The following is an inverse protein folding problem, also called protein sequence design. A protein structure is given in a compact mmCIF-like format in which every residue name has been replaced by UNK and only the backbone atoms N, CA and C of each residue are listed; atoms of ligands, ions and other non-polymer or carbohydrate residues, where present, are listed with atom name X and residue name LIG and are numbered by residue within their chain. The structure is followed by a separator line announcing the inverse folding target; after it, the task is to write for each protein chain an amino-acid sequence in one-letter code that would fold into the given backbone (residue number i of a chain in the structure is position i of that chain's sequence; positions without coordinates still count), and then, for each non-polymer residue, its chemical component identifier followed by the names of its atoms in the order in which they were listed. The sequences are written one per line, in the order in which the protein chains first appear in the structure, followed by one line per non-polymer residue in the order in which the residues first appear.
data_IF_380299093806
#
_entry.id   IF_380299093806
#
_cell.length_a   1.000
_cell.length_b   1.000
_cell.length_c   1.000
_cell.angle_alpha   90.00
_cell.angle_beta   90.00
_cell.angle_gamma   90.00
#
_symmetry.space_group_name_H-M   'P 1'
#
loop_
_entity.id
_entity.type
_entity.pdbx_description
1 polymer ?
#
# COMPACT_ATOMS: atom_id res chain seq x y z
N UNK A 1 6.27 21.79 -20.69
CA UNK A 1 5.11 21.62 -19.84
C UNK A 1 4.61 20.40 -20.16
N UNK A 2 5.41 19.38 -18.86
CA UNK A 2 4.97 18.20 -18.60
C UNK A 2 5.06 17.90 -16.92
N UNK A 3 4.61 18.69 -16.21
CA UNK A 3 4.48 18.12 -14.90
C UNK A 3 2.89 18.09 -14.42
N UNK A 4 1.71 18.23 -15.00
CA UNK A 4 0.54 17.97 -14.26
C UNK A 4 0.10 16.77 -14.40
N UNK A 5 0.60 15.73 -15.03
CA UNK A 5 -0.09 14.36 -15.56
C UNK A 5 0.57 13.55 -14.03
N UNK A 6 1.60 14.01 -13.53
CA UNK A 6 1.92 13.06 -12.36
C UNK A 6 1.40 12.93 -11.02
N UNK A 7 0.24 13.63 -10.92
CA UNK A 7 -0.58 13.97 -9.99
C UNK A 7 -1.84 13.20 -9.89
N UNK A 8 -2.39 12.05 -11.27
CA UNK A 8 -3.78 11.50 -11.47
C UNK A 8 -3.11 10.15 -10.92
N UNK A 9 -2.09 9.49 -10.84
CA UNK A 9 -1.89 7.94 -10.86
C UNK A 9 -1.57 8.11 -9.06
N UNK A 10 -0.66 8.57 -8.74
CA UNK A 10 -0.25 8.73 -7.02
C UNK A 10 -1.68 9.23 -6.56
N UNK A 11 -2.70 9.67 -6.70
CA UNK A 11 -3.96 10.57 -6.33
C UNK A 11 -5.15 9.29 -6.10
N UNK A 12 -4.84 8.09 -6.63
CA UNK A 12 -5.70 6.51 -6.92
C UNK A 12 -4.61 5.81 -5.86
N UNK A 13 -3.50 5.88 -5.68
CA UNK A 13 -3.10 4.80 -4.37
C UNK A 13 -3.10 6.19 -2.89
N UNK A 14 -3.18 6.93 -3.60
CA UNK A 14 -3.03 7.79 -2.32
C UNK A 14 -4.69 8.06 -1.57
N UNK A 15 -5.67 7.68 -2.46
CA UNK A 15 -7.32 7.83 -2.53
C UNK A 15 -7.79 6.83 -1.40
N UNK A 16 -6.89 6.18 -0.93
CA UNK A 16 -6.94 5.22 -0.11
C UNK A 16 -6.87 5.27 1.34
N UNK A 17 -5.66 6.22 1.57
CA UNK A 17 -4.72 6.40 2.38
C UNK A 17 -5.46 7.85 3.38
N UNK A 18 -5.81 8.75 3.01
CA UNK A 18 -7.09 9.99 3.67
C UNK A 18 -8.54 10.55 3.44
N UNK A 19 -8.88 9.19 4.49
CA UNK A 19 -10.00 10.01 4.55
C UNK A 19 -10.16 9.59 6.27
N UNK A 20 -8.94 9.54 7.03
CA UNK A 20 -8.81 10.37 8.19
C UNK A 20 -8.60 11.83 8.26
N UNK A 21 -9.77 12.39 7.82
CA UNK A 21 -10.02 13.75 8.33
C UNK A 21 -10.35 13.95 9.58
N UNK A 22 -9.40 13.87 10.59
CA UNK A 22 -9.32 14.60 11.53
C UNK A 22 -10.23 15.83 11.43
N UNK A 23 -11.30 15.64 11.84
CA UNK A 23 -12.64 16.72 12.52
C UNK A 23 -11.77 17.05 13.68
N UNK A 24 -11.27 18.21 13.75
CA UNK A 24 -11.41 19.02 14.87
C UNK A 24 -12.17 19.93 15.03
N UNK A 25 -13.32 19.25 15.78
CA UNK A 25 -14.35 19.96 16.11
C UNK A 25 -13.82 20.24 17.68
N UNK A 26 -13.85 21.54 17.88
CA UNK A 26 -13.51 22.24 19.40
C UNK A 26 -14.63 21.59 19.98
N UNK A 27 -15.07 20.47 20.49
CA UNK A 27 -16.10 20.60 21.57
C UNK A 27 -15.85 19.73 22.28
N UNK A 28 -16.12 20.37 23.97
CA UNK A 28 -15.75 20.33 25.38
C UNK A 28 -16.53 18.46 25.14
N UNK A 29 -16.26 17.52 23.92
CA UNK A 29 -16.70 16.07 24.25
C UNK A 29 -15.34 15.01 24.98
N UNK A 30 -15.90 14.68 26.04
CA UNK A 30 -14.69 13.68 26.76
C UNK A 30 -14.05 12.71 25.47
N UNK A 31 -13.15 13.01 25.04
CA UNK A 31 -12.15 12.52 23.87
C UNK A 31 -12.50 10.98 24.37
N UNK A 32 -13.23 9.98 23.62
CA UNK A 32 -13.15 8.69 23.46
C UNK A 32 -12.02 8.50 23.08
N UNK A 33 -10.96 7.81 24.47
CA UNK A 33 -9.83 7.34 23.96
C UNK A 33 -10.13 6.04 23.13
N UNK A 34 -9.34 6.14 21.70
CA UNK A 34 -9.55 5.04 21.07
C UNK A 34 -9.65 3.36 21.20
N UNK A 35 -8.28 3.22 22.27
CA UNK A 35 -7.85 2.29 22.51
C UNK A 35 -9.14 1.72 23.73
N UNK A 36 -10.09 2.16 24.47
CA UNK A 36 -10.98 1.97 25.33
C UNK A 36 -12.25 2.09 24.71
N UNK A 37 -12.34 1.67 22.96
CA UNK A 37 -13.73 1.50 22.91
C UNK A 37 -14.43 0.28 23.63
N UNK A 38 -15.50 1.15 24.92
CA UNK A 38 -16.72 -0.13 25.05
C UNK A 38 -17.03 -0.76 24.06
N UNK A 39 -17.75 -2.27 23.88
CA UNK A 39 -18.81 -2.43 22.98
C UNK A 39 -19.80 -3.15 23.62
N UNK A 40 -20.72 -2.56 24.04
CA UNK A 40 -22.00 -2.68 24.64
C UNK A 40 -22.91 -3.26 23.94
N UNK A 41 -23.80 -4.05 24.97
CA UNK A 41 -25.58 -4.15 24.27
C UNK A 41 -26.16 -2.78 23.71
N UNK A 42 -25.69 -1.85 24.43
CA UNK A 42 -26.15 -0.66 23.97
C UNK A 42 -26.30 0.30 22.78
N UNK A 43 -24.97 -0.35 21.96
CA UNK A 43 -24.54 0.30 21.20
C UNK A 43 -23.79 -0.46 20.22
N UNK A 44 -24.20 -2.16 20.39
CA UNK A 44 -24.04 -3.37 19.58
C UNK A 44 -24.59 -3.11 18.05
N UNK A 45 -25.86 -2.46 17.76
CA UNK A 45 -26.51 -2.25 16.54
C UNK A 45 -25.62 -1.46 15.82
N UNK A 46 -25.02 -0.11 16.53
CA UNK A 46 -24.36 0.67 15.81
C UNK A 46 -22.91 0.23 15.20
N UNK A 47 -22.20 -0.74 15.58
CA UNK A 47 -21.18 -1.08 15.69
C UNK A 47 -21.10 -2.12 14.41
N UNK A 48 -22.78 -3.28 14.25
CA UNK A 48 -22.58 -4.03 13.80
C UNK A 48 -22.96 -3.09 12.27
N UNK A 49 -23.95 -2.10 12.10
CA UNK A 49 -23.93 -1.34 10.85
C UNK A 49 -23.30 -0.52 9.95
N UNK A 50 -21.92 -0.08 11.33
CA UNK A 50 -20.47 0.30 10.71
C UNK A 50 -19.83 -0.41 10.04
N UNK A 51 -19.67 -1.85 10.82
CA UNK A 51 -19.03 -2.81 10.30
C UNK A 51 -19.76 -3.50 8.65
N UNK A 52 -20.74 -3.53 8.34
CA UNK A 52 -21.28 -3.93 7.32
C UNK A 52 -21.37 -2.88 6.38
N UNK A 53 -21.47 -1.55 6.77
CA UNK A 53 -20.88 -0.91 5.62
C UNK A 53 -19.26 -0.31 5.26
N UNK A 54 -18.47 -0.79 5.93
CA UNK A 54 -17.00 -1.06 6.09
C UNK A 54 -16.70 -1.63 5.02
N UNK A 55 -17.00 -2.99 5.27
CA UNK A 55 -17.30 -4.14 4.71
C UNK A 55 -17.81 -4.05 3.01
N UNK A 56 -19.17 -3.72 2.95
CA UNK A 56 -19.35 -3.45 1.36
C UNK A 56 -18.92 -2.70 0.77
N UNK A 57 -18.02 -1.25 1.53
CA UNK A 57 -17.15 -0.20 1.19
C UNK A 57 -16.10 -0.99 0.41
N UNK A 58 -15.42 -1.75 1.39
CA UNK A 58 -14.47 -2.63 0.69
C UNK A 58 -14.37 -3.20 -0.48
N UNK A 59 -15.52 -4.17 0.07
CA UNK A 59 -15.81 -5.20 -0.97
C UNK A 59 -15.94 -3.84 -2.63
N UNK A 60 -16.60 -3.19 -2.46
CA UNK A 60 -17.03 -2.29 -3.75
C UNK A 60 -15.54 -1.65 -4.41
N UNK A 61 -14.81 -1.21 -3.47
CA UNK A 61 -13.57 -0.82 -3.90
C UNK A 61 -12.18 -1.52 -4.28
N UNK A 62 -12.29 -2.95 -3.90
CA UNK A 62 -11.64 -3.96 -4.53
C UNK A 62 -12.30 -4.39 -5.73
N UNK A 63 -13.37 -4.52 -5.83
CA UNK A 63 -14.43 -4.82 -6.95
C UNK A 63 -13.63 -3.45 -8.65
N UNK A 64 -13.53 -2.69 -7.99
CA UNK A 64 -13.30 -1.62 -9.14
C UNK A 64 -12.03 -1.36 -9.40
N UNK A 65 -10.99 -1.63 -8.38
CA UNK A 65 -9.72 -2.04 -8.48
C UNK A 65 -9.75 -3.33 -9.40
N UNK A 66 -9.99 -4.41 -9.23
CA UNK A 66 -10.40 -5.41 -9.92
C UNK A 66 -10.49 -5.16 -11.38
N UNK A 67 -11.78 -4.66 -11.87
CA UNK A 67 -12.31 -4.34 -12.55
C UNK A 67 -11.53 -3.02 -13.58
N UNK A 68 -10.77 -2.11 -13.03
CA UNK A 68 -9.96 -1.18 -13.42
C UNK A 68 -8.51 -1.84 -14.26
N UNK A 69 -8.15 -3.26 -13.26
CA UNK A 69 -7.08 -4.14 -14.04
C UNK A 69 -7.56 -5.27 -15.00
N UNK A 70 -8.60 -5.54 -14.89
CA UNK A 70 -8.84 -6.45 -15.70
C UNK A 70 -10.05 -6.76 -16.65
N UNK A 71 -10.54 -5.14 -16.73
CA UNK A 71 -11.71 -4.77 -17.71
C UNK A 71 -11.52 -3.63 -18.05
N UNK A 72 -11.46 -2.52 -17.45
CA UNK A 72 -11.54 -1.52 -18.29
C UNK A 72 -11.30 -0.43 -17.11
N UNK A 73 -9.78 0.58 -17.91
CA UNK A 73 -9.52 1.80 -16.51
C UNK A 73 -10.28 2.99 -17.45
N UNK A 74 -10.16 4.02 -16.67
CA UNK A 74 -10.78 5.24 -16.92
C UNK A 74 -11.71 5.36 -18.31
N UNK A 75 -12.55 4.51 -18.87
CA UNK A 75 -13.30 3.99 -19.80
C UNK A 75 -12.78 3.39 -20.91
N UNK A 76 -11.34 2.68 -20.58
CA UNK A 76 -10.42 2.11 -22.38
C UNK A 76 -9.99 1.24 -21.61
N UNK A 77 -9.28 0.62 -22.44
CA UNK A 77 -8.61 -0.65 -22.10
C UNK A 77 -8.27 -1.07 -20.69
N UNK A 78 -8.01 -1.92 -20.51
CA UNK A 78 -7.88 -2.69 -19.11
C UNK A 78 -6.26 -2.38 -18.46
N UNK A 79 -5.96 -1.93 -17.57
CA UNK A 79 -4.86 -1.25 -16.76
C UNK A 79 -3.51 -2.79 -16.91
N UNK A 80 -3.95 -3.72 -16.83
CA UNK A 80 -2.97 -4.81 -17.45
C UNK A 80 -2.98 -4.61 -18.90
N UNK A 81 -3.78 -4.31 -19.68
CA UNK A 81 -3.62 -4.37 -21.43
C UNK A 81 -2.76 -3.23 -21.47
N UNK A 82 -2.87 -2.10 -20.72
CA UNK A 82 -1.88 -1.00 -21.50
C UNK A 82 -0.64 -1.34 -21.03
N UNK A 83 -0.29 -1.71 -19.47
CA UNK A 83 1.39 -2.12 -19.40
C UNK A 83 1.86 -3.25 -20.03
N UNK A 84 0.74 -4.73 -20.34
CA UNK A 84 1.43 -5.03 -21.47
C UNK A 84 1.92 -4.64 -22.28
N UNK A 85 0.63 -4.06 -23.19
CA UNK A 85 1.15 -3.34 -24.81
C UNK A 85 2.17 -2.40 -24.44
N UNK A 86 2.70 -1.69 -23.66
CA UNK A 86 3.37 -0.44 -23.47
C UNK A 86 4.56 0.59 -24.80
N UNK A 87 3.37 0.82 -25.84
CA UNK A 87 3.03 1.27 -26.51
C UNK A 87 2.57 2.69 -26.74
N UNK A 88 2.28 3.55 -25.69
CA UNK A 88 1.15 4.30 -25.28
C UNK A 88 1.42 5.02 -24.37
N UNK A 89 0.43 5.85 -24.10
CA UNK A 89 0.20 6.81 -22.60
C UNK A 89 -0.64 5.50 -21.69
N UNK A 90 -0.26 5.18 -20.33
CA UNK A 90 0.59 5.65 -19.89
C UNK A 90 2.32 5.24 -19.64
N UNK A 91 2.50 4.21 -20.76
CA UNK A 91 3.78 3.27 -20.93
C UNK A 91 3.82 3.26 -22.39
N UNK A 92 4.89 3.81 -22.81
CA UNK A 92 5.43 4.10 -23.77
C UNK A 92 6.75 2.94 -24.41
N UNK A 93 7.10 1.90 -23.50
CA UNK A 93 8.16 1.32 -23.91
C UNK A 93 8.14 0.42 -22.55
N UNK A 94 8.94 -0.91 -22.63
CA UNK A 94 9.08 -1.70 -21.69
C UNK A 94 9.53 -1.30 -20.53
N UNK A 95 11.04 -0.58 -20.75
CA UNK A 95 11.87 0.36 -19.74
C UNK A 95 10.36 1.16 -19.11
N UNK A 96 10.01 1.96 -19.41
CA UNK A 96 8.99 2.86 -18.86
C UNK A 96 8.23 1.70 -17.80
N UNK A 97 8.15 0.77 -18.19
CA UNK A 97 7.01 -0.53 -16.81
C UNK A 97 8.14 -0.76 -15.76
N UNK A 98 9.09 -1.44 -16.53
CA UNK A 98 10.29 -1.76 -15.49
C UNK A 98 10.72 -0.61 -14.63
N UNK A 99 10.75 0.60 -15.00
CA UNK A 99 10.88 1.73 -14.37
C UNK A 99 10.19 1.87 -12.92
N UNK A 100 8.54 1.96 -13.40
CA UNK A 100 8.03 1.81 -12.65
C UNK A 100 7.63 0.95 -11.24
N UNK A 101 8.09 -0.44 -11.72
CA UNK A 101 8.25 -1.19 -11.16
C UNK A 101 9.23 -1.11 -10.29
N UNK A 102 10.74 -0.61 -10.20
CA UNK A 102 11.64 -0.34 -9.49
C UNK A 102 11.19 0.72 -8.81
N UNK A 103 10.73 1.50 -8.89
CA UNK A 103 10.29 3.04 -8.35
C UNK A 103 9.51 2.38 -7.14
N UNK A 104 8.20 1.74 -7.52
CA UNK A 104 7.54 1.45 -6.76
C UNK A 104 7.81 0.53 -5.18
N UNK A 105 9.17 -0.51 -6.01
CA UNK A 105 9.82 -0.94 -4.98
C UNK A 105 9.77 -0.36 -3.47
N UNK A 106 10.91 0.30 -4.67
CA UNK A 106 12.04 1.48 -3.78
C UNK A 106 10.72 2.14 -2.89
N UNK A 107 10.05 2.93 -3.52
CA UNK A 107 9.22 3.19 -2.30
C UNK A 107 8.50 2.69 -1.09
N UNK A 108 7.89 1.73 -1.32
CA UNK A 108 7.71 0.56 -0.44
C UNK A 108 8.39 0.78 0.52
N UNK A 109 9.92 -0.46 0.10
CA UNK A 109 10.74 -0.21 1.10
C UNK A 109 11.01 0.98 1.87
N UNK A 110 10.93 2.27 1.33
CA UNK A 110 11.42 3.51 2.49
C UNK A 110 10.40 3.56 2.92
N UNK A 111 9.15 3.57 2.80
CA UNK A 111 7.84 3.84 3.74
C UNK A 111 8.23 3.09 4.69
N UNK A 112 8.57 1.57 4.42
CA UNK A 112 8.04 0.64 6.09
C UNK A 112 9.04 1.10 6.75
N UNK A 113 10.84 1.85 5.88
CA UNK A 113 11.55 1.58 7.00
C UNK A 113 11.89 2.49 7.87
N UNK A 114 11.15 4.06 7.05
CA UNK A 114 11.14 5.41 7.90
C UNK A 114 9.62 5.52 8.73
N UNK A 115 8.55 5.47 7.66
CA UNK A 115 7.34 5.91 8.23
C UNK A 115 7.23 4.77 9.25
N UNK A 116 6.53 3.76 8.76
CA UNK A 116 5.79 2.65 9.64
C UNK A 116 6.52 2.13 10.39
N UNK A 117 7.74 2.00 10.54
CA UNK A 117 8.93 1.32 11.50
C UNK A 117 9.76 2.60 12.34
N UNK A 118 10.43 3.73 11.52
CA UNK A 118 11.07 4.59 12.08
C UNK A 118 10.23 5.36 12.96
N UNK A 119 9.51 6.25 12.49
CA UNK A 119 8.50 6.92 13.02
C UNK A 119 8.24 6.57 14.49
N UNK A 120 7.13 5.99 14.55
CA UNK A 120 6.78 4.67 15.88
C UNK A 120 8.00 4.72 16.73
N UNK A 121 9.32 3.74 15.88
CA UNK A 121 10.20 3.46 17.21
C UNK A 121 11.07 4.66 17.38
N UNK A 122 11.35 6.01 16.96
CA UNK A 122 11.78 7.67 17.34
C UNK A 122 10.89 7.84 18.24
N UNK A 123 9.73 7.55 17.90
CA UNK A 123 8.27 8.52 19.26
C UNK A 123 8.79 7.59 20.85
N UNK A 124 8.84 6.18 20.48
CA UNK A 124 9.13 5.31 21.75
C UNK A 124 10.41 6.04 22.21
N UNK A 125 11.79 6.02 21.30
CA UNK A 125 12.73 6.73 22.06
C UNK A 125 12.69 7.82 22.41
N UNK A 126 11.78 9.00 22.21
CA UNK A 126 11.75 10.02 22.90
C UNK A 126 11.30 10.01 24.36
N UNK A 127 10.24 8.75 24.88
CA UNK A 127 9.80 8.63 25.43
C UNK A 127 8.14 9.14 25.57
N UNK A 128 7.74 8.98 24.08
CA UNK A 128 6.37 9.18 23.83
C UNK A 128 5.34 7.84 23.45
N UNK A 129 5.48 7.08 24.50
CA UNK A 129 5.09 6.00 24.48
C UNK A 129 3.84 5.66 23.99
N UNK A 130 3.09 6.65 24.31
CA UNK A 130 1.32 6.28 23.81
C UNK A 130 1.14 6.84 22.63
N UNK A 131 1.66 8.22 21.99
CA UNK A 131 2.16 8.75 20.38
C UNK A 131 2.60 7.61 20.04
N UNK A 132 3.84 6.54 20.45
CA UNK A 132 4.45 5.78 19.70
C UNK A 132 3.36 4.35 19.01
N UNK A 133 2.64 4.14 19.95
CA UNK A 133 1.45 3.19 20.21
C UNK A 133 0.64 3.34 18.72
N UNK A 134 0.31 4.83 19.01
CA UNK A 134 -0.90 5.41 17.93
C UNK A 134 -0.07 5.74 16.66
N UNK A 135 0.89 5.72 16.14
CA UNK A 135 1.87 5.87 15.44
C UNK A 135 1.76 4.32 14.51
N UNK A 136 1.90 3.34 14.76
CA UNK A 136 2.00 1.80 14.52
C UNK A 136 0.38 1.90 13.77
N UNK A 137 1.03 1.47 12.43
CA UNK A 137 -0.29 0.78 11.41
C UNK A 137 -1.15 -0.36 11.94
N UNK A 138 -1.90 -0.20 11.79
CA UNK A 138 -2.75 -1.96 12.37
C UNK A 138 -2.77 -1.94 13.89
N UNK A 139 -2.38 -1.11 15.32
CA UNK A 139 -2.19 -1.24 16.23
C UNK A 139 -3.59 -1.61 17.05
N UNK A 140 -4.79 -1.55 16.32
CA UNK A 140 -5.70 -1.69 17.16
C UNK A 140 -6.26 -3.20 16.56
N UNK A 141 -5.50 -3.78 15.93
CA UNK A 141 -6.03 -5.43 15.38
C UNK A 141 -4.33 -5.98 15.55
N UNK A 142 -3.19 -5.94 16.41
CA UNK A 142 -1.85 -6.44 16.49
C UNK A 142 -1.26 -6.84 15.64
N UNK A 143 -1.70 -6.38 13.64
CA UNK A 143 -1.02 -6.96 12.79
C UNK A 143 -0.16 -6.35 11.94
N UNK A 144 0.45 -5.40 12.73
CA UNK A 144 1.47 -4.36 11.65
C UNK A 144 2.45 -5.23 11.90
N UNK A 145 3.21 -6.40 12.16
CA UNK A 145 4.58 -6.89 11.68
C UNK A 145 3.92 -8.00 10.43
N UNK A 146 2.55 -8.59 10.13
CA UNK A 146 2.61 -8.88 9.14
C UNK A 146 1.98 -8.34 7.91
N UNK A 147 1.59 -7.19 8.16
CA UNK A 147 1.37 -5.98 7.42
C UNK A 147 2.77 -5.82 6.73
N UNK A 148 3.60 -5.25 7.68
CA UNK A 148 4.93 -4.93 7.11
C UNK A 148 6.01 -6.06 6.59
N UNK A 149 6.01 -7.40 6.97
CA UNK A 149 6.16 -8.33 6.02
C UNK A 149 5.56 -8.76 4.63
N UNK A 150 4.28 -8.54 4.72
CA UNK A 150 3.51 -8.64 3.32
C UNK A 150 3.64 -7.69 2.24
N UNK A 151 3.78 -6.14 2.84
CA UNK A 151 4.83 -4.79 1.91
C UNK A 151 6.19 -5.74 1.39
N UNK A 152 7.09 -6.20 2.09
CA UNK A 152 8.25 -6.91 1.75
C UNK A 152 8.39 -8.13 0.50
N UNK A 153 7.21 -8.72 1.31
CA UNK A 153 6.98 -9.75 0.22
C UNK A 153 6.19 -9.24 -1.32
N UNK A 154 5.75 -8.42 -1.01
CA UNK A 154 5.06 -7.55 -2.55
C UNK A 154 6.09 -7.15 -3.18
N UNK A 155 7.48 -6.29 -2.79
CA UNK A 155 8.56 -6.10 -3.63
C UNK A 155 9.26 -7.56 -3.96
N UNK A 156 9.23 -8.59 -3.16
CA UNK A 156 9.86 -9.41 -3.78
C UNK A 156 9.39 -10.43 -4.52
N UNK A 157 7.37 -10.47 -4.55
CA UNK A 157 6.67 -11.17 -5.77
C UNK A 157 6.85 -10.03 -6.86
N UNK A 158 7.16 -8.90 -6.79
CA UNK A 158 6.92 -8.01 -7.65
C UNK A 158 9.07 -8.69 -8.93
N UNK A 159 9.78 -8.69 -8.02
CA UNK A 159 10.89 -9.14 -8.59
C UNK A 159 11.11 -10.49 -9.31
N UNK A 160 10.41 -11.60 -8.44
CA UNK A 160 10.80 -12.99 -9.01
C UNK A 160 9.57 -13.11 -10.24
N UNK A 161 8.44 -12.03 -9.70
CA UNK A 161 7.27 -11.99 -11.12
C UNK A 161 6.42 -13.57 -10.76
N UNK A 162 6.20 -14.11 -9.73
CA UNK A 162 5.76 -14.97 -9.18
C UNK A 162 5.11 -14.58 -7.42
N UNK A 163 3.91 -15.23 -7.25
CA UNK A 163 3.51 -14.97 -5.70
C UNK A 163 3.94 -15.80 -4.55
N UNK A 164 4.15 -17.41 -4.89
CA UNK A 164 4.76 -18.12 -4.11
C UNK A 164 5.85 -18.20 -3.79
N UNK A 165 7.13 -17.34 -4.40
CA UNK A 165 8.71 -17.11 -3.67
C UNK A 165 9.45 -18.11 -4.84
N UNK A 166 8.76 -18.62 -5.99
CA UNK A 166 9.50 -18.83 -7.16
C UNK A 166 9.49 -18.13 -7.79
N UNK A 167 11.32 -17.98 -8.74
CA UNK A 167 11.36 -16.75 -9.47
C UNK A 167 11.29 -17.68 -11.34
N UNK A 168 10.65 -16.20 -11.76
CA UNK A 168 9.82 -17.13 -12.66
C UNK A 168 11.33 -16.58 -13.96
N UNK A 169 11.20 -17.35 -15.33
CA UNK A 169 12.00 -17.40 -16.39
C UNK A 169 11.84 -15.79 -16.97
N UNK A 170 10.59 -14.94 -16.82
CA UNK A 170 11.07 -13.91 -17.24
C UNK A 170 11.07 -12.40 -16.47
N UNK A 171 11.29 -12.93 -15.01
CA UNK A 171 11.74 -12.00 -13.69
C UNK A 171 12.31 -11.22 -13.79
N UNK A 172 12.34 -9.51 -13.37
CA UNK A 172 13.53 -8.89 -13.18
C UNK A 172 14.42 -9.72 -12.48
N UNK A 173 14.30 -10.15 -11.54
CA UNK A 173 15.49 -10.99 -11.05
C UNK A 173 16.19 -12.07 -12.08
N UNK A 174 15.45 -12.63 -13.12
CA UNK A 174 16.39 -13.51 -14.33
C UNK A 174 17.13 -12.61 -14.79
N UNK A 175 16.61 -11.22 -15.52
CA UNK A 175 17.07 -10.56 -16.13
C UNK A 175 18.56 -9.26 -15.87
N UNK A 176 18.15 -9.28 -14.46
CA UNK A 176 19.50 -8.41 -13.41
C UNK A 176 20.48 -9.11 -12.89
N UNK A 177 20.24 -10.78 -13.50
CA UNK A 177 21.33 -12.18 -12.60
C UNK A 177 21.94 -11.85 -14.36
N UNK A 178 21.08 -11.89 -15.22
CA UNK A 178 22.13 -11.98 -16.67
C UNK A 178 23.03 -11.26 -17.17
N UNK A 179 23.00 -9.81 -15.96
CA UNK A 179 23.79 -9.04 -16.62
C UNK A 179 24.72 -8.14 -15.25
N UNK A 180 24.38 -8.58 -14.18
CA UNK A 180 25.13 -8.40 -12.66
C UNK A 180 24.42 -9.07 -11.86
N UNK A 181 24.91 -10.67 -11.58
CA UNK A 181 24.61 -11.69 -10.50
C UNK A 181 24.65 -11.36 -9.36
N UNK A 182 26.00 -10.16 -8.97
CA UNK A 182 26.33 -10.32 -7.59
C UNK A 182 25.00 -8.94 -7.39
N UNK A 183 24.56 -8.34 -8.18
CA UNK A 183 23.69 -7.05 -8.02
C UNK A 183 22.11 -7.79 -7.64
N UNK A 184 21.78 -9.01 -8.37
CA UNK A 184 20.36 -10.23 -7.70
C UNK A 184 20.41 -10.34 -6.77
N UNK A 185 22.00 -11.09 -6.37
CA UNK A 185 22.29 -11.78 -5.41
C UNK A 185 22.12 -10.75 -3.78
N UNK A 186 22.49 -9.74 -3.92
CA UNK A 186 22.24 -8.65 -2.79
C UNK A 186 20.87 -8.45 -2.81
N UNK A 187 20.38 -7.96 -3.71
CA UNK A 187 18.92 -7.97 -3.67
C UNK A 187 17.62 -8.96 -2.88
N UNK A 188 18.14 -10.42 -3.49
CA UNK A 188 18.00 -11.17 -2.84
C UNK A 188 18.22 -11.46 -1.09
N UNK A 189 19.32 -10.90 -0.86
CA UNK A 189 19.20 -11.06 0.72
C UNK A 189 19.18 -9.67 1.57
N UNK A 190 18.59 -9.00 0.61
CA UNK A 190 18.39 -8.02 1.68
C UNK A 190 16.70 -8.02 2.34
#
# INVERSE_FOLDING_TARGET
MMKTKFFYVAALIWGLAFTTTSCSSDDDNPTVDPANIDYTSENASSWHNYMRNVAALLKTDATNLYNAWNSSYKGGDSYASLFKAHNGSPYASALSCVEEIVDKCAEIANEVGTAKIGDPYNLYKAGNTEEALYAVESWYSWHSRDDYTNNIYSIRNAYYGSLDGSINANSLSTVVAGVNPSLDTNVKNA
#
